data_IF_422976066388
#
_entry.id   IF_422976066388
#
_cell.length_a   1.000
_cell.length_b   1.000
_cell.length_c   1.000
_cell.angle_alpha   90.00
_cell.angle_beta   90.00
_cell.angle_gamma   90.00
#
_symmetry.space_group_name_H-M   'P 1'
#
loop_
_entity.id
_entity.type
_entity.pdbx_description
1 polymer ?
#
# COMPACT_ATOMS: atom_id res chain seq x y z
N UNK A 1 42.91 16.04 -35.24
CA UNK A 1 41.14 15.58 -34.97
C UNK A 1 41.48 14.73 -33.36
N UNK A 2 40.92 15.40 -32.46
CA UNK A 2 40.90 15.20 -30.78
C UNK A 2 39.75 14.38 -31.00
N UNK A 3 39.84 13.26 -31.12
CA UNK A 3 38.81 12.28 -30.49
C UNK A 3 38.82 12.01 -28.93
N UNK A 4 37.62 12.68 -28.28
CA UNK A 4 37.47 12.30 -26.97
C UNK A 4 36.78 11.34 -26.17
N UNK A 5 37.91 10.54 -26.24
CA UNK A 5 38.01 9.28 -25.71
C UNK A 5 37.69 9.02 -24.05
N UNK A 6 37.48 10.10 -23.27
CA UNK A 6 37.23 10.28 -21.80
C UNK A 6 35.46 10.15 -22.01
N UNK A 7 34.79 10.27 -22.60
CA UNK A 7 32.93 10.06 -22.59
C UNK A 7 32.86 9.09 -22.27
N UNK A 8 33.03 8.16 -22.85
CA UNK A 8 32.72 6.60 -22.84
C UNK A 8 32.88 5.98 -21.36
N UNK A 9 34.21 6.10 -21.14
CA UNK A 9 34.69 5.45 -20.03
C UNK A 9 33.80 6.26 -18.47
N UNK A 10 33.51 7.58 -18.70
CA UNK A 10 32.81 8.16 -17.79
C UNK A 10 31.56 7.73 -17.39
N UNK A 11 30.64 7.53 -18.99
CA UNK A 11 29.63 6.98 -19.37
C UNK A 11 29.25 5.59 -18.45
N UNK A 12 30.46 4.69 -18.56
CA UNK A 12 30.29 3.19 -18.26
C UNK A 12 30.34 2.76 -16.47
N UNK A 13 30.94 4.08 -16.09
CA UNK A 13 31.43 4.27 -14.56
C UNK A 13 30.25 4.67 -13.71
N UNK A 14 29.64 5.98 -14.20
CA UNK A 14 28.10 6.34 -14.16
C UNK A 14 27.25 5.13 -13.53
N UNK A 15 26.68 4.61 -15.27
CA UNK A 15 26.05 3.33 -15.53
C UNK A 15 26.28 2.11 -14.10
N UNK A 16 27.81 1.77 -13.96
CA UNK A 16 27.86 0.84 -12.90
C UNK A 16 27.70 1.30 -11.38
N UNK A 17 28.14 3.06 -11.11
CA UNK A 17 27.19 3.55 -10.06
C UNK A 17 25.80 3.49 -9.59
N UNK A 18 25.47 3.74 -11.15
CA UNK A 18 23.40 3.44 -10.93
C UNK A 18 23.37 2.37 -10.28
N UNK A 19 23.49 1.29 -10.93
CA UNK A 19 23.36 -0.01 -10.79
C UNK A 19 23.86 -0.51 -9.19
N UNK A 20 24.92 -0.08 -8.88
CA UNK A 20 25.41 -0.17 -7.61
C UNK A 20 24.62 0.49 -6.19
N UNK A 21 23.87 0.88 -6.84
CA UNK A 21 23.05 2.00 -5.87
C UNK A 21 21.32 1.80 -6.11
N UNK A 22 21.02 1.22 -7.12
CA UNK A 22 19.52 0.29 -7.53
C UNK A 22 19.86 -1.28 -6.66
N UNK A 23 21.36 -1.93 -6.36
CA UNK A 23 21.14 -2.97 -5.66
C UNK A 23 20.88 -2.44 -4.07
N UNK A 24 21.71 -2.00 -4.04
CA UNK A 24 21.65 -1.12 -2.16
C UNK A 24 20.25 -1.35 -2.19
N UNK A 25 19.67 -0.16 -2.44
CA UNK A 25 18.39 0.00 -2.11
C UNK A 25 17.85 -0.90 -1.98
N UNK A 26 17.67 -1.63 -3.19
CA UNK A 26 16.24 -2.96 -2.84
C UNK A 26 16.75 -4.22 -2.33
N UNK A 27 17.86 -4.20 -2.25
CA UNK A 27 18.33 -5.18 -0.51
C UNK A 27 17.69 -4.22 0.84
N UNK A 28 17.91 -3.05 0.69
CA UNK A 28 17.42 -2.23 2.10
C UNK A 28 16.04 -2.28 2.09
N UNK A 29 15.45 -2.40 0.95
CA UNK A 29 13.91 -1.97 0.68
C UNK A 29 13.46 -4.00 0.89
N UNK A 30 13.82 -5.07 0.74
CA UNK A 30 13.88 -6.31 0.86
C UNK A 30 13.84 -6.49 2.14
N UNK A 31 14.82 -5.95 3.24
CA UNK A 31 15.56 -6.17 4.69
C UNK A 31 13.98 -5.35 5.59
N UNK A 32 13.67 -4.27 4.91
CA UNK A 32 12.18 -3.33 5.59
C UNK A 32 11.19 -4.44 5.51
N UNK A 33 10.87 -4.75 4.21
CA UNK A 33 9.52 -5.48 3.94
C UNK A 33 9.58 -6.86 4.97
N UNK A 34 11.11 -7.72 4.79
CA UNK A 34 11.12 -8.63 5.86
C UNK A 34 11.21 -8.06 7.26
N UNK A 35 11.62 -7.21 7.83
CA UNK A 35 11.20 -6.44 9.42
C UNK A 35 9.85 -6.31 9.29
N UNK A 36 9.33 -5.45 8.54
CA UNK A 36 7.52 -5.47 8.90
C UNK A 36 6.81 -6.63 8.90
N UNK A 37 6.56 -7.56 8.09
CA UNK A 37 6.31 -9.08 8.34
C UNK A 37 6.42 -9.42 9.44
N UNK A 38 7.83 -9.41 9.99
CA UNK A 38 7.77 -10.05 11.56
C UNK A 38 7.25 -9.03 12.58
N UNK A 39 7.21 -7.90 12.46
CA UNK A 39 6.41 -6.93 13.38
C UNK A 39 4.50 -7.54 13.44
N UNK A 40 4.02 -7.97 12.29
CA UNK A 40 2.98 -8.11 12.03
C UNK A 40 2.44 -9.37 12.55
N UNK A 41 3.54 -10.18 12.63
CA UNK A 41 3.82 -11.97 12.82
C UNK A 41 3.37 -12.91 11.77
N UNK A 42 3.42 -14.39 12.03
CA UNK A 42 2.98 -14.57 11.17
C UNK A 42 1.51 -14.77 10.40
N UNK A 43 0.71 -15.18 11.29
CA UNK A 43 -0.89 -15.44 11.12
C UNK A 43 -1.17 -13.89 10.25
N UNK A 44 -1.03 -13.21 10.67
CA UNK A 44 -1.64 -11.55 10.27
C UNK A 44 -0.29 -11.16 9.01
N UNK A 45 0.50 -12.00 8.76
CA UNK A 45 0.89 -12.15 7.43
C UNK A 45 0.70 -12.68 6.34
N UNK A 46 0.32 -14.11 6.75
CA UNK A 46 0.06 -15.36 5.95
C UNK A 46 -2.16 -14.58 5.52
N UNK A 47 -2.65 -14.30 6.43
CA UNK A 47 -4.13 -13.69 6.08
C UNK A 47 -3.69 -12.44 5.18
N UNK A 48 -2.75 -11.38 5.50
CA UNK A 48 -2.96 -10.40 4.36
C UNK A 48 -2.11 -10.87 2.71
N UNK A 49 -1.67 -11.84 2.96
CA UNK A 49 -1.31 -12.40 1.81
C UNK A 49 -2.08 -13.62 1.04
N UNK A 50 -3.23 -14.41 1.85
CA UNK A 50 -4.67 -14.86 1.08
C UNK A 50 -4.91 -13.56 0.91
N UNK A 51 -5.37 -12.50 1.51
CA UNK A 51 -6.09 -11.39 0.85
C UNK A 51 -7.58 -11.47 1.55
N UNK A 52 -7.47 -12.70 3.07
CA UNK A 52 -8.61 -12.56 4.28
C UNK A 52 -8.75 -11.34 4.95
N UNK A 53 -7.60 -10.79 5.20
CA UNK A 53 -7.30 -9.67 5.71
C UNK A 53 -7.22 -8.81 4.67
N UNK A 54 -7.40 -7.61 4.60
CA UNK A 54 -7.38 -6.47 3.61
C UNK A 54 -7.19 -4.79 4.01
N UNK A 55 -6.23 -4.18 3.61
CA UNK A 55 -6.06 -2.56 3.56
C UNK A 55 -6.54 -1.80 3.10
N UNK A 56 -6.66 -0.48 3.50
CA UNK A 56 -7.72 0.14 2.34
C UNK A 56 -6.84 0.47 0.90
N UNK A 57 -5.71 0.36 1.08
CA UNK A 57 -5.50 0.54 -0.20
C UNK A 57 -4.74 -0.55 -1.31
N UNK A 58 -5.16 -1.78 -1.10
CA UNK A 58 -5.78 -3.19 -1.13
C UNK A 58 -7.05 -3.10 -1.92
N UNK A 59 -8.10 -2.54 -0.79
CA UNK A 59 -9.55 -2.54 -1.55
C UNK A 59 -9.84 -1.51 -2.90
N UNK A 60 -8.63 -0.69 -2.53
CA UNK A 60 -9.36 0.36 -3.87
C UNK A 60 -8.11 0.21 -5.38
N UNK A 61 -7.33 -0.76 -5.02
CA UNK A 61 -6.60 -1.34 -5.91
C UNK A 61 -7.68 -2.08 -6.63
N UNK A 62 -8.41 -3.23 -5.91
CA UNK A 62 -9.19 -4.14 -6.18
C UNK A 62 -10.57 -3.42 -7.02
N UNK A 63 -10.84 -2.45 -6.79
CA UNK A 63 -11.65 -2.03 -7.12
C UNK A 63 -11.65 -0.99 -8.44
N UNK A 64 -10.18 -1.01 -8.86
CA UNK A 64 -9.79 -0.42 -10.26
C UNK A 64 -9.34 1.09 -10.35
N UNK A 65 -9.10 1.46 -8.53
CA UNK A 65 -8.47 3.08 -8.51
C UNK A 65 -7.12 2.97 -9.19
N UNK A 66 -6.49 4.27 -9.66
CA UNK A 66 -5.37 4.01 -10.05
C UNK A 66 -4.41 4.88 -9.14
N UNK A 67 -3.38 4.59 -9.19
CA UNK A 67 -2.48 4.84 -8.64
C UNK A 67 -2.08 6.09 -7.82
N UNK A 68 -2.39 7.21 -8.62
CA UNK A 68 -2.64 8.78 -8.26
C UNK A 68 -3.74 8.75 -7.05
N UNK A 69 -5.28 8.65 -7.31
CA UNK A 69 -5.94 8.27 -6.85
C UNK A 69 -5.66 7.52 -4.87
N UNK A 70 -5.28 6.30 -5.38
CA UNK A 70 -4.96 5.83 -3.95
C UNK A 70 -3.47 6.80 -3.26
N UNK A 71 -2.85 7.15 -4.02
CA UNK A 71 -2.02 7.69 -3.19
C UNK A 71 -2.28 9.13 -2.94
N UNK A 72 -3.40 10.18 -3.27
CA UNK A 72 -4.04 10.76 -2.77
C UNK A 72 -4.78 10.88 -1.29
N UNK A 73 -5.58 9.74 -1.65
CA UNK A 73 -6.84 9.51 -0.93
C UNK A 73 -7.22 8.41 -0.18
N UNK A 74 -6.12 7.66 -0.13
CA UNK A 74 -5.99 6.41 0.57
C UNK A 74 -6.19 6.44 2.07
N UNK A 75 -6.02 7.64 2.55
CA UNK A 75 -5.64 7.83 3.63
C UNK A 75 -6.73 8.72 4.70
N UNK A 76 -7.51 9.37 3.91
CA UNK A 76 -8.92 9.86 3.51
C UNK A 76 -10.30 9.09 3.98
N UNK A 77 -10.07 8.28 2.82
CA UNK A 77 -10.73 6.91 2.34
C UNK A 77 -10.76 5.97 3.75
N UNK A 78 -9.58 5.62 4.07
CA UNK A 78 -9.12 4.94 5.72
C UNK A 78 -10.09 5.25 7.04
N UNK A 79 -9.70 6.63 6.96
CA UNK A 79 -10.61 7.38 7.79
C UNK A 79 -12.04 7.25 8.03
N UNK A 80 -12.84 7.21 6.96
CA UNK A 80 -14.32 7.15 6.54
C UNK A 80 -14.60 5.60 6.92
N UNK A 81 -13.50 4.83 6.68
CA UNK A 81 -13.88 3.69 7.07
C UNK A 81 -13.32 2.95 8.39
N UNK A 82 -12.33 3.23 8.72
CA UNK A 82 -12.05 3.47 10.79
C UNK A 82 -13.92 3.88 11.25
N UNK A 83 -14.19 5.04 10.73
CA UNK A 83 -15.35 5.66 11.68
C UNK A 83 -16.39 4.93 11.46
N UNK A 84 -16.52 4.32 10.02
CA UNK A 84 -17.95 3.66 9.86
C UNK A 84 -17.29 1.98 10.68
N UNK A 85 -16.32 1.23 11.25
CA UNK A 85 -16.07 0.45 12.10
C UNK A 85 -16.15 0.10 13.19
N UNK A 86 -15.76 1.76 13.67
CA UNK A 86 -16.30 2.27 15.11
C UNK A 86 -17.52 2.39 15.39
N UNK A 87 -18.51 2.55 14.40
CA UNK A 87 -20.03 2.84 14.97
C UNK A 87 -20.44 1.28 14.46
N UNK A 88 -20.42 0.45 13.88
CA UNK A 88 -20.75 -0.71 13.52
C UNK A 88 -20.39 -1.76 14.55
N UNK A 89 -18.66 -1.58 15.47
CA UNK A 89 -18.38 -2.55 16.36
C UNK A 89 -18.36 -1.62 17.65
N UNK A 90 -19.07 -0.99 17.94
CA UNK A 90 -19.43 -0.36 19.39
C UNK A 90 -18.01 0.48 19.80
N UNK A 91 -17.28 0.84 19.14
CA UNK A 91 -16.03 1.90 19.25
C UNK A 91 -14.74 1.02 19.00
N UNK A 92 -14.90 -0.46 19.31
CA UNK A 92 -13.99 -1.19 18.76
C UNK A 92 -13.11 -1.27 17.77
N UNK A 93 -11.72 -0.47 18.29
CA UNK A 93 -10.74 -0.68 17.21
C UNK A 93 -10.46 -1.97 16.09
N UNK A 94 -9.90 -1.61 14.49
CA UNK A 94 -9.97 -2.50 13.75
C UNK A 94 -8.17 -2.79 14.01
N UNK A 95 -8.03 -3.88 13.34
CA UNK A 95 -6.30 -4.54 13.48
C UNK A 95 -5.77 -3.62 13.09
N UNK A 96 -4.21 -3.46 13.42
CA UNK A 96 -3.72 -2.53 13.39
C UNK A 96 -2.19 -3.46 12.70
N UNK A 97 -1.77 -3.30 11.55
CA UNK A 97 -0.51 -3.82 10.54
C UNK A 97 0.32 -3.00 10.08
N UNK A 98 1.73 -3.33 10.03
CA UNK A 98 2.61 -2.39 9.57
C UNK A 98 3.00 -2.55 8.18
N UNK A 99 2.99 -1.49 7.56
CA UNK A 99 3.61 -1.62 5.65
C UNK A 99 4.21 -0.49 5.51
N UNK A 100 4.65 -0.25 4.50
CA UNK A 100 5.53 0.58 4.21
C UNK A 100 4.34 1.91 3.79
N UNK A 101 4.77 2.93 3.79
CA UNK A 101 3.46 4.06 2.91
C UNK A 101 4.90 5.32 2.64
N UNK A 102 5.08 5.39 1.47
CA UNK A 102 5.76 6.87 1.43
C UNK A 102 7.23 5.94 1.38
N UNK A 103 7.75 4.97 1.57
CA UNK A 103 9.43 4.23 2.09
C UNK A 103 9.15 5.07 3.47
N UNK A 104 8.35 4.63 4.36
CA UNK A 104 8.30 4.87 5.67
C UNK A 104 7.55 3.65 6.37
N UNK A 105 7.92 3.01 7.32
CA UNK A 105 7.36 1.84 8.14
C UNK A 105 5.93 3.13 8.80
N UNK A 106 4.52 2.67 8.47
CA UNK A 106 3.57 3.01 9.36
C UNK A 106 2.56 1.83 9.49
N UNK A 107 1.97 1.58 10.70
CA UNK A 107 0.86 1.45 11.43
C UNK A 107 -0.56 1.63 10.57
N UNK A 108 -1.21 0.82 9.78
CA UNK A 108 -2.39 0.94 9.09
C UNK A 108 -3.21 0.03 9.42
N UNK A 109 -5.03 0.94 9.85
CA UNK A 109 -5.93 -0.33 9.56
C UNK A 109 -5.88 -1.61 9.04
N UNK A 110 -6.09 -2.97 8.77
CA UNK A 110 -6.77 -3.86 8.23
C UNK A 110 -7.91 -4.54 8.89
N UNK A 111 -9.10 -5.35 7.71
CA UNK A 111 -10.23 -5.62 7.89
C UNK A 111 -10.34 -6.46 7.37
N UNK A 112 -11.37 -7.65 7.55
CA UNK A 112 -11.52 -8.58 7.34
C UNK A 112 -12.29 -8.08 5.28
N UNK A 113 -11.89 -8.72 4.27
CA UNK A 113 -11.82 -8.91 3.35
C UNK A 113 -13.53 -8.65 2.70
N UNK A 114 -14.37 -9.17 3.27
CA UNK A 114 -16.07 -8.99 3.17
C UNK A 114 -16.65 -7.86 4.48
N UNK A 115 -15.67 -7.08 4.85
CA UNK A 115 -16.32 -6.42 6.20
C UNK A 115 -16.94 -4.70 5.90
N UNK A 116 -18.15 -4.83 5.99
CA UNK A 116 -19.39 -4.49 5.78
C UNK A 116 -18.50 -3.14 5.73
N UNK A 117 -18.43 -2.53 7.10
CA UNK A 117 -17.46 -1.01 7.22
C UNK A 117 -16.89 -0.72 5.99
N UNK A 118 -15.94 -1.58 5.50
CA UNK A 118 -15.14 -1.48 4.39
C UNK A 118 -16.25 -0.49 3.34
N UNK A 119 -17.26 -1.02 2.25
CA UNK A 119 -18.17 -0.20 1.42
C UNK A 119 -18.38 0.53 2.09
N UNK A 120 -19.31 0.74 3.39
CA UNK A 120 -19.95 1.79 3.78
C UNK A 120 -19.05 3.22 4.09
N UNK A 121 -17.86 2.63 4.66
CA UNK A 121 -16.75 4.24 4.98
C UNK A 121 -16.25 4.26 3.10
N UNK A 122 -16.34 3.30 2.00
CA UNK A 122 -15.84 4.01 0.79
C UNK A 122 -17.27 4.76 0.13
N UNK A 123 -18.48 4.02 0.53
CA UNK A 123 -19.49 4.74 0.12
C UNK A 123 -19.73 6.21 0.62
N UNK A 124 -19.24 6.75 1.84
CA UNK A 124 -19.28 7.57 2.56
C UNK A 124 -18.75 8.63 2.16
N UNK A 125 -17.52 8.39 1.58
CA UNK A 125 -16.33 9.44 1.12
C UNK A 125 -16.75 9.74 -0.36
N UNK A 126 -17.10 10.93 -0.82
CA UNK A 126 -17.03 11.83 -1.98
C UNK A 126 -16.35 11.05 -3.24
N UNK A 127 -15.28 10.78 -3.06
CA UNK A 127 -13.89 10.83 -4.11
C UNK A 127 -13.35 9.10 -4.08
N UNK A 128 -14.02 8.48 -3.28
CA UNK A 128 -14.27 6.90 -4.07
C UNK A 128 -15.80 6.10 -3.61
N UNK A 129 -16.57 6.83 -3.61
CA UNK A 129 -18.25 6.12 -3.70
C UNK A 129 -18.58 5.75 -4.95
N UNK A 130 -17.98 6.39 -5.77
CA UNK A 130 -18.16 5.81 -7.15
C UNK A 130 -17.68 4.48 -7.51
N UNK A 131 -16.57 4.05 -6.80
CA UNK A 131 -15.75 3.00 -7.52
C UNK A 131 -16.94 1.49 -6.42
N UNK A 132 -17.63 1.70 -5.34
CA UNK A 132 -18.49 0.92 -4.85
C UNK A 132 -20.15 0.99 -5.45
N UNK A 133 -20.21 2.36 -5.92
CA UNK A 133 -21.77 2.44 -6.43
C UNK A 133 -22.03 1.55 -7.56
N UNK A 134 -21.35 0.85 -8.19
CA UNK A 134 -21.41 -0.52 -9.28
C UNK A 134 -22.15 -1.43 -8.40
N UNK A 135 -23.11 -2.27 -8.89
CA UNK A 135 -23.77 -3.48 -9.05
C UNK A 135 -22.94 -4.27 -9.18
N UNK A 136 -21.93 -5.60 -8.04
CA UNK A 136 -21.38 -6.32 -8.73
C UNK A 136 -22.20 -7.03 -9.72
N UNK A 137 -21.27 -7.10 -11.09
CA UNK A 137 -21.74 -8.11 -11.84
C UNK A 137 -22.28 -9.63 -11.69
N UNK A 138 -23.80 -10.04 -12.12
CA UNK A 138 -24.15 -11.30 -11.24
C UNK A 138 -23.69 -12.39 -12.12
#
# INVERSE_FOLDING_TARGET
MTTTTYRRARAARKAAAHLIRTRITAAQAARLVRALRKLNGYVMTGLLERGEFVTVSQVLAQLGADADLIRRYASQAGKAIKRAYLAAYDGREPVMVWKLVHDRPRQVAAYLADEPAVREGLAAYARTAHLVAAPAAA
#
